data_IF_509551430166
#
_entry.id   IF_509551430166
#
_cell.length_a   1.000
_cell.length_b   1.000
_cell.length_c   1.000
_cell.angle_alpha   90.00
_cell.angle_beta   90.00
_cell.angle_gamma   90.00
#
_symmetry.space_group_name_H-M   'P 1'
#
loop_
_entity.id
_entity.type
_entity.pdbx_description
1 polymer ?
#
# COMPACT_ATOMS: atom_id res chain seq x y z
N UNK A 1 -34.00 -6.63 -1.48
CA UNK A 1 -33.28 -6.49 -0.14
C UNK A 1 -31.95 -7.13 -0.16
N UNK A 2 -31.32 -6.62 0.10
CA UNK A 2 -29.60 -7.36 0.17
C UNK A 2 -28.72 -7.62 1.93
N UNK A 3 -28.53 -8.66 2.22
CA UNK A 3 -28.15 -9.30 3.55
C UNK A 3 -27.36 -8.11 3.87
N UNK A 4 -26.28 -7.95 5.01
CA UNK A 4 -25.42 -7.48 5.78
C UNK A 4 -24.27 -8.34 4.86
N UNK A 5 -23.31 -7.67 4.21
CA UNK A 5 -22.21 -8.14 3.57
C UNK A 5 -22.49 -9.00 2.14
N UNK A 6 -23.87 -8.57 1.21
CA UNK A 6 -23.47 -8.46 -0.24
C UNK A 6 -23.59 -7.41 -0.85
N UNK A 7 -22.13 -6.94 -1.54
CA UNK A 7 -21.94 -6.08 -2.03
C UNK A 7 -22.82 -5.46 -3.43
N UNK A 8 -23.46 -4.71 -3.37
CA UNK A 8 -24.71 -4.33 -4.56
C UNK A 8 -23.82 -3.89 -5.66
N UNK A 9 -24.07 -4.37 -6.98
CA UNK A 9 -23.15 -4.45 -8.45
C UNK A 9 -22.74 -2.95 -8.73
N UNK A 10 -23.47 -2.21 -8.13
CA UNK A 10 -23.49 -0.58 -8.74
C UNK A 10 -22.56 -0.01 -7.68
N UNK A 11 -22.56 -0.55 -7.12
CA UNK A 11 -21.10 0.14 -5.62
C UNK A 11 -19.75 -0.49 -5.93
N UNK A 12 -19.47 -1.47 -6.49
CA UNK A 12 -17.74 -1.82 -6.97
C UNK A 12 -17.80 -0.65 -8.12
N UNK A 13 -16.32 0.08 -7.67
CA UNK A 13 -15.89 0.82 -8.62
C UNK A 13 -14.48 0.64 -8.91
N UNK A 14 -13.89 -1.00 -8.68
CA UNK A 14 -12.46 -1.25 -8.98
C UNK A 14 -11.85 -1.48 -10.29
N UNK A 15 -10.88 -1.10 -10.65
CA UNK A 15 -10.36 -1.75 -12.14
C UNK A 15 -10.97 -3.17 -12.01
N UNK A 16 -10.68 -3.76 -12.93
CA UNK A 16 -10.54 -5.15 -13.50
C UNK A 16 -11.38 -5.69 -12.66
N UNK A 17 -12.20 -5.51 -11.87
CA UNK A 17 -13.64 -6.41 -11.35
C UNK A 17 -14.71 -6.11 -12.06
N UNK A 18 -15.19 -7.53 -12.30
CA UNK A 18 -16.51 -7.34 -12.86
C UNK A 18 -17.45 -7.54 -12.21
N UNK A 19 -18.55 -6.98 -12.18
CA UNK A 19 -19.90 -7.30 -11.83
C UNK A 19 -20.87 -7.95 -12.71
N UNK A 20 -21.37 -8.91 -12.52
CA UNK A 20 -22.68 -9.30 -13.35
C UNK A 20 -23.75 -9.09 -12.45
N UNK A 21 -24.28 -8.32 -13.20
CA UNK A 21 -25.88 -7.56 -13.23
C UNK A 21 -27.02 -8.66 -13.89
N UNK A 22 -27.76 -8.81 -13.71
CA UNK A 22 -29.25 -9.72 -13.79
C UNK A 22 -29.99 -8.26 -14.16
N UNK A 23 -30.04 -8.02 -15.53
CA UNK A 23 -30.86 -6.44 -16.09
C UNK A 23 -32.38 -7.77 -16.92
N UNK A 24 -33.20 -7.37 -16.04
CA UNK A 24 -34.60 -8.17 -16.66
C UNK A 24 -35.13 -6.92 -16.98
N UNK A 25 -35.44 -7.32 -18.47
CA UNK A 25 -36.22 -6.20 -19.49
C UNK A 25 -37.69 -6.59 -19.63
N UNK A 26 -37.65 -7.70 -19.44
CA UNK A 26 -39.04 -7.92 -18.96
C UNK A 26 -39.14 -9.44 -18.13
N UNK A 27 -40.17 -9.37 -17.31
CA UNK A 27 -40.38 -11.27 -16.83
C UNK A 27 -39.67 -12.60 -17.02
N UNK A 28 -39.38 -12.49 -18.34
CA UNK A 28 -39.02 -13.56 -19.24
C UNK A 28 -37.73 -13.19 -20.02
N UNK A 29 -37.54 -12.15 -20.34
CA UNK A 29 -36.07 -11.98 -20.65
C UNK A 29 -35.06 -11.28 -19.50
N UNK A 30 -34.36 -12.35 -18.77
CA UNK A 30 -33.26 -12.18 -17.87
C UNK A 30 -31.67 -12.14 -18.77
N UNK A 31 -31.07 -10.84 -18.61
CA UNK A 31 -29.84 -10.88 -19.06
C UNK A 31 -28.64 -10.69 -18.36
N UNK A 32 -27.40 -11.45 -18.40
CA UNK A 32 -26.65 -10.72 -17.60
C UNK A 32 -25.54 -9.97 -18.09
N UNK A 33 -26.01 -8.77 -17.95
CA UNK A 33 -24.80 -7.65 -18.59
C UNK A 33 -23.52 -7.69 -17.08
N UNK A 34 -22.26 -7.89 -18.19
CA UNK A 34 -20.98 -7.79 -17.18
C UNK A 34 -20.43 -6.50 -17.66
N UNK A 35 -20.77 -5.37 -16.81
CA UNK A 35 -20.59 -4.18 -16.78
C UNK A 35 -19.15 -3.84 -16.66
N UNK A 36 -17.96 -3.67 -16.21
CA UNK A 36 -16.75 -2.58 -16.15
C UNK A 36 -17.43 -1.40 -16.18
N UNK A 37 -16.98 -0.20 -15.15
CA UNK A 37 -17.27 1.03 -14.85
C UNK A 37 -16.13 2.26 -14.87
N UNK A 38 -14.97 1.60 -15.76
CA UNK A 38 -14.17 2.48 -16.77
C UNK A 38 -13.70 2.09 -18.18
N UNK A 39 -13.47 3.58 -18.73
CA UNK A 39 -12.35 3.01 -20.12
C UNK A 39 -11.02 3.25 -19.38
N UNK A 40 -10.30 2.76 -20.15
CA UNK A 40 -8.58 2.79 -20.41
C UNK A 40 -7.80 4.10 -19.67
N UNK A 41 -7.19 4.19 -18.86
CA UNK A 41 -6.47 3.37 -18.43
C UNK A 41 -6.83 2.18 -17.31
N UNK A 42 -6.38 0.47 -16.72
CA UNK A 42 -6.92 -0.02 -16.10
C UNK A 42 -6.50 0.74 -14.87
N UNK A 43 -6.17 1.62 -14.01
CA UNK A 43 -5.34 2.15 -12.91
C UNK A 43 -6.80 2.90 -11.79
N UNK A 44 -6.04 2.78 -10.81
CA UNK A 44 -7.17 3.34 -9.14
C UNK A 44 -6.96 4.71 -9.72
N UNK A 45 -8.11 5.33 -9.44
CA UNK A 45 -8.14 6.83 -9.32
C UNK A 45 -8.13 7.45 -8.13
N UNK A 46 -6.91 7.20 -7.48
CA UNK A 46 -6.69 7.85 -6.03
C UNK A 46 -6.42 9.33 -6.35
N UNK A 47 -6.23 9.96 -7.28
CA UNK A 47 -6.69 11.64 -7.29
C UNK A 47 -7.94 12.20 -7.31
N UNK A 48 -8.91 11.10 -7.13
CA UNK A 48 -10.17 11.45 -7.27
C UNK A 48 -11.12 11.22 -6.21
N UNK A 49 -10.96 12.41 -5.18
CA UNK A 49 -11.78 12.39 -3.64
C UNK A 49 -12.70 11.78 -3.64
N UNK A 50 -13.73 11.70 -5.04
CA UNK A 50 -14.92 10.78 -5.10
C UNK A 50 -14.79 9.39 -5.28
N UNK A 51 -13.67 8.97 -5.28
CA UNK A 51 -12.82 7.30 -5.46
C UNK A 51 -12.30 6.87 -4.57
N UNK A 52 -11.17 7.95 -3.80
CA UNK A 52 -10.12 7.74 -3.28
C UNK A 52 -10.42 7.98 -1.29
N UNK A 53 -12.05 8.34 -1.39
CA UNK A 53 -11.69 9.07 0.02
C UNK A 53 -12.65 8.29 0.68
N UNK A 54 -12.63 7.71 2.19
CA UNK A 54 -13.27 7.32 2.96
C UNK A 54 -15.10 7.03 2.44
N UNK A 55 -15.52 6.01 2.78
CA UNK A 55 -16.86 5.73 2.61
C UNK A 55 -17.69 6.24 1.30
N UNK A 56 -16.56 5.97 0.17
CA UNK A 56 -17.03 6.33 -0.91
C UNK A 56 -16.04 5.59 -2.34
N UNK A 57 -16.64 5.51 -3.36
CA UNK A 57 -15.93 5.06 -4.67
C UNK A 57 -14.90 3.68 -4.52
N UNK A 58 -14.04 3.78 -5.02
CA UNK A 58 -13.13 2.64 -4.84
C UNK A 58 -12.54 2.68 -3.61
N UNK A 59 -12.20 3.31 -2.73
CA UNK A 59 -11.72 2.89 -1.33
C UNK A 59 -12.91 2.18 -0.55
N UNK A 60 -13.90 2.55 -0.53
CA UNK A 60 -14.77 2.13 -0.07
C UNK A 60 -15.70 0.39 -0.32
N UNK A 61 -15.23 0.32 -1.96
CA UNK A 61 -14.89 -1.34 -2.24
C UNK A 61 -13.62 -1.87 -2.17
N UNK A 62 -12.52 -1.79 -1.75
CA UNK A 62 -11.40 -2.12 -1.01
C UNK A 62 -12.09 -2.48 0.69
N UNK A 63 -12.79 -1.73 0.89
CA UNK A 63 -13.08 -1.81 2.69
C UNK A 63 -14.43 -2.96 2.60
N UNK A 64 -15.11 -2.93 2.20
CA UNK A 64 -16.12 -3.88 1.51
C UNK A 64 -15.64 -4.99 1.15
N UNK A 65 -14.75 -5.13 0.42
CA UNK A 65 -13.86 -6.30 0.37
C UNK A 65 -13.38 -7.02 1.16
N UNK A 66 -12.05 -6.21 1.86
CA UNK A 66 -11.98 -6.79 3.50
C UNK A 66 -12.77 -7.19 4.37
N UNK A 67 -13.83 -6.48 4.15
CA UNK A 67 -14.93 -6.51 5.57
C UNK A 67 -15.08 -7.90 4.90
N UNK A 68 -15.96 -8.43 3.69
CA UNK A 68 -16.28 -9.19 3.42
C UNK A 68 -15.63 -10.57 3.72
N UNK A 69 -14.18 -10.26 3.15
CA UNK A 69 -12.98 -11.65 3.73
C UNK A 69 -12.64 -11.97 5.22
N UNK A 70 -12.76 -10.70 5.86
CA UNK A 70 -12.97 -11.21 7.56
C UNK A 70 -13.98 -11.57 7.77
N UNK A 71 -15.21 -11.51 7.47
CA UNK A 71 -16.76 -12.30 7.71
C UNK A 71 -16.68 -13.46 7.23
N UNK A 72 -16.09 -13.97 5.84
CA UNK A 72 -16.25 -15.09 5.68
C UNK A 72 -14.93 -16.35 5.80
N UNK A 73 -13.95 -15.14 6.36
CA UNK A 73 -12.51 -16.40 6.59
C UNK A 73 -12.56 -16.58 7.60
N UNK A 74 -13.05 -15.51 8.47
CA UNK A 74 -13.04 -15.78 10.50
C UNK A 74 -11.68 -14.78 10.42
N UNK A 75 -11.04 -13.83 10.10
CA UNK A 75 -10.25 -13.17 10.25
C UNK A 75 -9.63 -12.16 11.32
N UNK A 76 -7.93 -12.24 11.74
CA UNK A 76 -8.49 -11.40 12.58
C UNK A 76 -8.05 -9.72 12.35
N UNK A 77 -9.14 -9.01 12.10
CA UNK A 77 -9.37 -7.76 11.91
C UNK A 77 -8.18 -7.06 12.44
N UNK A 78 -7.21 -7.13 13.68
CA UNK A 78 -5.78 -6.50 13.94
C UNK A 78 -4.90 -7.08 12.86
N UNK A 79 -4.96 -7.61 12.28
CA UNK A 79 -4.02 -8.53 11.28
C UNK A 79 -4.62 -8.20 9.52
N UNK A 80 -5.31 -7.22 9.23
CA UNK A 80 -5.56 -6.91 8.35
C UNK A 80 -4.35 -6.02 7.28
N UNK A 81 -3.91 -6.36 6.30
CA UNK A 81 -2.79 -5.45 5.75
C UNK A 81 -3.11 -5.36 4.05
N UNK A 82 -2.64 -4.20 3.77
CA UNK A 82 -2.51 -3.40 2.15
C UNK A 82 -1.57 -3.36 1.53
N UNK A 83 -1.25 -4.00 0.18
CA UNK A 83 -0.14 -3.86 -0.70
C UNK A 83 -0.55 -3.05 -1.81
N UNK A 84 0.45 -2.18 -2.57
CA UNK A 84 0.29 -2.29 -4.43
C UNK A 84 1.27 -1.68 -4.74
N UNK A 85 1.44 -1.85 -5.96
CA UNK A 85 1.87 -1.26 -7.26
C UNK A 85 1.13 0.16 -8.22
N UNK A 86 2.37 1.32 -8.16
CA UNK A 86 1.89 2.30 -8.58
C UNK A 86 0.72 2.34 -8.27
N UNK A 87 -0.32 3.16 -9.75
CA UNK A 87 -1.36 3.81 -9.26
C UNK A 87 -2.40 3.06 -7.59
N UNK A 88 -2.11 1.68 -7.86
CA UNK A 88 -2.38 0.61 -6.67
C UNK A 88 -1.52 0.86 -5.54
N UNK A 89 -0.03 1.43 -5.25
CA UNK A 89 0.41 1.82 -4.56
C UNK A 89 0.27 3.25 -3.74
N UNK A 90 -0.39 4.03 -5.08
CA UNK A 90 -1.25 5.59 -4.33
C UNK A 90 -2.40 5.22 -3.82
N UNK A 91 -3.10 4.19 -4.25
CA UNK A 91 -4.26 3.87 -3.91
C UNK A 91 -4.20 3.40 -1.95
N UNK A 92 -3.22 2.57 -1.90
CA UNK A 92 -2.61 2.11 -0.71
C UNK A 92 -2.30 2.95 0.19
N UNK A 93 -1.52 4.02 -0.08
CA UNK A 93 -1.66 4.90 0.61
C UNK A 93 -2.70 5.79 1.34
N UNK A 94 -3.17 6.05 0.63
CA UNK A 94 -4.73 7.00 0.90
C UNK A 94 -5.70 5.98 1.64
N UNK A 95 -5.48 4.26 1.89
CA UNK A 95 -6.62 3.38 1.81
C UNK A 95 -5.76 3.33 3.74
N UNK A 96 -4.70 3.25 3.58
CA UNK A 96 -4.03 3.44 5.21
C UNK A 96 -4.27 4.92 5.87
N UNK A 97 -4.60 5.99 5.14
CA UNK A 97 -4.59 7.32 5.39
C UNK A 97 -6.33 7.41 5.80
N UNK A 98 -7.07 6.81 5.22
CA UNK A 98 -8.35 7.10 4.97
C UNK A 98 -9.12 6.00 6.17
N UNK A 99 -8.87 4.88 6.35
CA UNK A 99 -8.75 3.53 7.14
C UNK A 99 -7.75 3.33 7.97
N UNK A 100 -7.44 4.25 9.22
CA UNK A 100 -6.42 3.68 9.81
C UNK A 100 -6.75 2.52 10.65
N UNK A 101 -8.02 2.26 11.29
CA UNK A 101 -8.62 1.60 12.01
C UNK A 101 -8.71 0.13 10.89
N UNK A 102 -8.78 0.26 10.27
CA UNK A 102 -8.77 -0.98 8.92
C UNK A 102 -7.33 -2.07 8.56
N UNK A 103 -6.17 -1.12 8.97
CA UNK A 103 -4.83 -1.48 8.60
C UNK A 103 -4.20 -1.45 9.75
N UNK A 104 -3.63 -3.04 9.89
CA UNK A 104 -2.37 -2.94 10.45
C UNK A 104 -0.82 -2.39 10.38
N UNK A 105 -1.05 -2.82 8.87
CA UNK A 105 0.27 -2.11 8.18
C UNK A 105 0.10 -2.21 6.69
N UNK A 106 0.84 -1.49 6.05
CA UNK A 106 0.87 -1.36 4.34
C UNK A 106 2.51 -1.15 3.50
N UNK A 107 2.38 -1.83 2.39
CA UNK A 107 3.17 -1.80 1.24
C UNK A 107 2.90 -0.73 0.46
N UNK A 108 3.70 0.34 0.16
CA UNK A 108 3.63 1.49 -1.17
C UNK A 108 5.18 1.08 -2.43
N UNK A 109 4.50 0.60 -2.86
CA UNK A 109 5.46 0.28 -4.15
C UNK A 109 5.29 1.01 -5.04
N UNK A 110 6.99 1.30 -5.20
CA UNK A 110 6.21 2.76 -6.68
C UNK A 110 5.50 3.70 -6.41
N UNK A 111 4.81 4.19 -5.83
CA UNK A 111 3.70 4.53 -5.47
C UNK A 111 4.23 6.20 -5.25
N UNK A 112 2.77 6.55 -4.63
CA UNK A 112 3.36 8.64 -4.32
C UNK A 112 2.94 8.54 -2.53
N UNK A 113 2.41 10.18 -2.15
CA UNK A 113 2.03 9.70 -0.58
C UNK A 113 0.83 10.02 -0.75
N UNK A 114 -0.20 9.51 0.40
CA UNK A 114 -1.92 9.70 0.28
C UNK A 114 -1.97 11.25 0.08
N UNK A 115 -3.23 11.38 -0.43
CA UNK A 115 -3.41 12.52 -0.73
C UNK A 115 -2.68 14.17 -1.45
N UNK A 116 -1.93 13.08 -1.95
CA UNK A 116 -0.72 14.11 -3.27
C UNK A 116 -1.10 15.00 -4.06
N UNK A 117 -2.23 14.00 -4.65
CA UNK A 117 -3.16 14.83 -5.91
C UNK A 117 -4.85 14.98 -5.46
N UNK A 118 -5.62 15.61 -5.68
CA UNK A 118 -7.02 15.96 -6.17
C UNK A 118 -7.71 16.10 -7.29
N UNK A 119 -7.01 16.06 -8.20
CA UNK A 119 -7.55 16.03 -9.65
C UNK A 119 -5.95 15.05 -10.87
N UNK A 120 -6.54 14.80 -11.95
CA UNK A 120 -6.14 14.28 -12.89
C UNK A 120 -4.59 15.25 -12.99
N UNK A 121 -4.87 16.60 -13.00
CA UNK A 121 -3.56 16.86 -13.37
C UNK A 121 -3.34 17.38 -12.51
N UNK A 122 -3.27 17.65 -10.70
CA UNK A 122 -2.42 17.13 -10.03
C UNK A 122 -1.69 16.12 -9.60
N UNK A 123 -2.48 14.74 -10.34
CA UNK A 123 -1.82 13.70 -10.29
C UNK A 123 -0.44 13.32 -10.44
N UNK A 124 -0.28 14.25 -12.29
CA UNK A 124 0.49 14.06 -12.87
C UNK A 124 1.65 14.93 -12.34
N UNK A 125 1.33 16.45 -11.82
CA UNK A 125 2.62 16.57 -11.20
C UNK A 125 2.91 16.39 -9.85
N UNK A 126 2.17 15.64 -8.92
CA UNK A 126 2.54 14.73 -7.86
C UNK A 126 3.31 13.53 -8.26
N UNK A 127 3.28 12.97 -9.75
CA UNK A 127 3.72 12.06 -10.00
C UNK A 127 5.64 11.80 -10.30
N UNK A 128 5.50 13.17 -11.08
CA UNK A 128 6.48 13.24 -12.15
C UNK A 128 7.32 14.66 -11.09
N UNK A 129 6.79 15.32 -10.36
CA UNK A 129 7.47 16.62 -9.83
C UNK A 129 7.10 16.62 -8.43
N UNK A 130 7.48 15.78 -7.15
CA UNK A 130 6.65 16.17 -5.99
C UNK A 130 7.10 17.29 -5.48
N UNK A 131 5.71 17.50 -4.77
CA UNK A 131 4.98 18.84 -4.48
C UNK A 131 6.24 19.49 -3.31
N UNK A 132 6.93 18.70 -2.73
CA UNK A 132 7.84 19.22 -1.45
C UNK A 132 7.56 19.61 -1.03
N UNK A 133 6.16 19.50 -0.33
CA UNK A 133 5.55 19.79 1.05
C UNK A 133 6.31 18.89 2.42
N UNK A 134 6.22 19.83 3.57
CA UNK A 134 7.01 19.59 5.10
C UNK A 134 6.46 18.13 5.27
N UNK A 135 7.50 17.52 6.09
CA UNK A 135 6.38 16.29 6.77
C UNK A 135 5.47 17.13 7.77
N UNK A 136 5.09 17.97 8.28
CA UNK A 136 3.91 19.03 8.85
C UNK A 136 2.82 18.45 7.67
N UNK A 137 3.50 19.08 7.04
CA UNK A 137 1.86 19.61 6.08
C UNK A 137 1.52 18.15 5.31
N UNK A 138 2.37 17.04 4.91
CA UNK A 138 1.92 15.72 4.84
C UNK A 138 0.78 15.08 5.44
N UNK A 139 1.51 15.11 6.93
CA UNK A 139 1.04 14.58 7.97
C UNK A 139 -0.39 14.98 8.59
N UNK A 140 -0.48 16.61 7.78
CA UNK A 140 -1.47 17.05 7.88
C UNK A 140 -3.16 16.63 7.54
N UNK A 141 -2.41 16.37 6.11
CA UNK A 141 -3.24 15.78 4.94
C UNK A 141 -4.10 14.05 5.85
N UNK A 142 -3.07 13.73 6.13
CA UNK A 142 -3.32 12.10 6.98
C UNK A 142 -4.36 12.72 7.76
N UNK A 143 -4.01 13.19 8.79
CA UNK A 143 -4.73 13.07 9.91
C UNK A 143 -5.88 14.03 9.47
N UNK A 144 -5.98 14.77 8.26
CA UNK A 144 -7.28 15.23 7.89
C UNK A 144 -8.80 14.00 7.38
N UNK A 145 -7.84 13.25 7.23
CA UNK A 145 -8.80 11.91 6.09
C UNK A 145 -8.97 10.78 7.30
N UNK A 146 -8.30 10.82 8.27
CA UNK A 146 -8.43 9.56 9.39
C UNK A 146 -9.81 10.41 10.18
N UNK A 147 -10.54 9.11 10.77
CA UNK A 147 -11.59 9.43 11.50
C UNK A 147 -10.90 10.45 12.85
N UNK A 148 -12.09 10.93 13.12
CA UNK A 148 -11.89 11.57 14.66
C UNK A 148 -11.74 10.44 15.84
N UNK A 149 -10.67 11.15 16.51
CA UNK A 149 -9.68 10.44 17.57
C UNK A 149 -9.40 9.43 17.42
N UNK A 150 -8.84 9.44 16.35
CA UNK A 150 -7.70 8.28 15.89
C UNK A 150 -6.31 8.56 16.43
N UNK A 151 -5.72 7.60 17.38
CA UNK A 151 -4.62 7.50 18.15
C UNK A 151 -4.02 6.51 18.05
N UNK A 152 -3.76 6.09 16.69
CA UNK A 152 -2.55 4.68 16.37
C UNK A 152 -2.90 4.56 14.42
N UNK A 153 -1.50 4.76 14.40
CA UNK A 153 -1.60 4.54 12.60
C UNK A 153 -0.85 3.22 12.53
N UNK A 154 -1.21 2.93 10.91
CA UNK A 154 -0.88 1.80 9.99
C UNK A 154 0.86 1.53 10.34
N UNK A 155 1.64 0.28 10.32
CA UNK A 155 3.02 0.76 10.14
C UNK A 155 3.35 0.41 8.39
N UNK A 156 4.14 1.50 7.56
CA UNK A 156 4.31 1.53 6.46
C UNK A 156 5.45 0.78 5.82
N UNK A 157 5.90 0.12 5.16
CA UNK A 157 7.21 0.00 4.07
C UNK A 157 6.74 0.88 2.79
N UNK A 158 7.88 1.74 2.45
CA UNK A 158 8.22 2.12 1.24
C UNK A 158 8.97 1.90 0.15
N UNK A 159 9.05 1.02 -1.19
CA UNK A 159 9.55 0.87 -2.13
C UNK A 159 9.63 1.43 -3.04
N UNK A 160 11.24 1.65 -3.82
CA UNK A 160 10.98 2.42 -4.86
C UNK A 160 12.16 2.22 -5.24
N UNK A 161 12.51 2.20 -6.86
CA UNK A 161 13.01 2.04 -7.59
C UNK A 161 13.94 3.09 -8.02
N UNK A 162 15.34 3.59 -7.92
CA UNK A 162 15.90 4.66 -7.92
C UNK A 162 16.15 5.26 -9.49
N UNK A 163 15.70 4.47 -10.65
CA UNK A 163 15.66 4.63 -11.87
C UNK A 163 13.95 4.67 -12.45
N UNK A 164 13.21 4.46 -11.54
CA UNK A 164 11.95 5.07 -11.75
C UNK A 164 11.37 6.34 -12.54
N UNK A 165 10.96 6.13 -14.03
CA UNK A 165 10.67 7.22 -14.60
C UNK A 165 9.54 7.67 -15.16
N UNK A 166 8.78 6.61 -14.20
CA UNK A 166 7.13 6.88 -14.52
C UNK A 166 6.52 7.33 -13.06
N UNK A 167 6.71 6.86 -11.93
CA UNK A 167 6.78 7.48 -10.72
C UNK A 167 8.20 8.42 -10.14
N UNK A 168 8.25 9.56 -10.21
CA UNK A 168 9.70 9.91 -9.61
C UNK A 168 9.91 9.55 -7.99
N UNK A 169 11.04 8.98 -8.15
CA UNK A 169 11.92 8.30 -6.93
C UNK A 169 11.92 9.56 -5.75
N UNK A 170 11.66 10.77 -5.80
CA UNK A 170 11.76 11.56 -4.71
C UNK A 170 9.96 11.37 -3.82
N UNK A 171 9.27 10.40 -4.58
CA UNK A 171 7.83 10.57 -3.81
C UNK A 171 8.53 9.34 -3.05
N UNK A 172 9.15 8.35 -2.45
CA UNK A 172 9.59 7.69 -1.35
C UNK A 172 10.19 8.41 0.04
N UNK A 173 10.43 9.87 -0.66
CA UNK A 173 11.38 10.32 0.17
C UNK A 173 9.95 11.36 0.84
N UNK A 174 8.95 11.77 -0.17
CA UNK A 174 7.68 12.65 0.45
C UNK A 174 6.54 11.60 1.04
N UNK A 175 6.82 10.21 0.90
CA UNK A 175 6.00 9.33 1.63
C UNK A 175 6.48 9.11 3.17
N UNK A 176 7.49 8.35 3.23
CA UNK A 176 8.91 9.10 4.36
C UNK A 176 8.67 9.68 4.97
N UNK A 177 8.32 11.31 4.33
CA UNK A 177 8.34 12.50 5.40
C UNK A 177 6.85 12.46 6.01
N UNK A 178 5.69 12.24 5.06
CA UNK A 178 4.41 11.85 5.59
C UNK A 178 4.31 11.19 6.60
N UNK A 179 4.84 9.77 6.59
CA UNK A 179 4.52 8.78 7.32
C UNK A 179 5.17 8.57 9.14
N UNK A 180 6.15 9.21 8.91
CA UNK A 180 7.31 9.55 10.21
C UNK A 180 6.12 10.65 10.75
N UNK A 181 5.72 11.39 9.97
CA UNK A 181 5.47 12.85 10.74
C UNK A 181 4.28 12.19 11.24
N UNK A 182 3.38 11.28 10.51
CA UNK A 182 1.96 10.90 11.26
C UNK A 182 2.75 9.94 12.24
N UNK A 183 3.48 9.34 12.43
CA UNK A 183 3.92 8.65 13.28
C UNK A 183 4.94 9.41 14.40
N UNK A 184 5.25 10.42 14.59
CA UNK A 184 5.51 11.59 15.20
C UNK A 184 7.28 10.86 15.56
N UNK A 185 7.38 10.36 14.90
CA UNK A 185 8.65 10.04 14.78
C UNK A 185 10.13 10.72 14.39
N UNK A 186 11.17 10.33 13.84
CA UNK A 186 12.64 11.22 13.76
C UNK A 186 12.31 10.65 12.11
N UNK A 187 12.80 11.90 11.68
CA UNK A 187 13.36 11.69 10.03
C UNK A 187 14.91 11.24 9.92
N UNK A 188 15.08 10.77 10.84
CA UNK A 188 16.72 10.72 10.68
C UNK A 188 16.02 8.82 10.92
N UNK A 189 16.88 8.00 9.83
CA UNK A 189 16.96 6.34 10.23
C UNK A 189 17.67 5.64 11.82
N UNK A 190 16.34 5.28 12.35
CA UNK A 190 17.10 4.74 13.50
C UNK A 190 18.08 3.53 13.02
N UNK A 191 18.41 3.00 11.93
CA UNK A 191 18.98 1.99 11.28
C UNK A 191 18.81 1.69 9.65
N UNK A 192 20.02 1.73 9.59
CA UNK A 192 20.30 1.64 7.65
C UNK A 192 20.66 0.23 7.49
N UNK A 193 20.69 -0.39 6.41
CA UNK A 193 21.04 -1.63 6.32
C UNK A 193 21.40 -1.96 4.77
N UNK A 194 22.00 -2.55 4.37
CA UNK A 194 22.04 -2.95 2.96
C UNK A 194 21.95 -4.72 2.58
N UNK A 195 20.73 -4.48 1.70
CA UNK A 195 19.77 -5.90 1.17
C UNK A 195 20.25 -6.10 0.15
N UNK A 196 20.25 -7.72 -0.72
CA UNK A 196 20.19 -7.78 -1.88
C UNK A 196 19.77 -7.17 -2.69
N UNK A 197 19.96 -7.35 -4.46
CA UNK A 197 19.77 -6.24 -5.43
C UNK A 197 19.77 -4.84 -5.10
N UNK A 198 21.27 -4.54 -4.34
CA UNK A 198 21.66 -3.32 -4.51
C UNK A 198 20.41 -2.14 -3.87
N UNK A 199 20.24 -2.90 -2.86
CA UNK A 199 18.82 -2.18 -2.23
C UNK A 199 19.15 -1.89 -0.83
N UNK A 200 18.98 -0.30 -0.28
CA UNK A 200 19.00 0.01 0.93
C UNK A 200 18.06 0.29 1.61
N UNK A 201 17.86 -0.19 2.73
CA UNK A 201 17.08 0.05 3.91
C UNK A 201 17.16 0.75 5.26
N UNK A 202 16.38 1.51 5.12
CA UNK A 202 16.40 2.31 6.13
C UNK A 202 15.13 2.05 6.87
N UNK A 203 14.89 2.21 8.85
CA UNK A 203 14.19 2.02 9.28
C UNK A 203 14.33 3.09 9.94
N UNK A 204 12.60 3.15 10.45
CA UNK A 204 12.54 4.23 11.50
C UNK A 204 11.76 3.60 12.84
N UNK A 205 11.86 3.19 14.06
CA UNK A 205 11.44 2.94 15.06
C UNK A 205 10.37 3.68 15.65
N UNK A 206 9.65 2.95 16.18
CA UNK A 206 8.56 4.14 17.45
C UNK A 206 9.34 3.62 18.62
N UNK A 207 8.64 4.49 19.57
CA UNK A 207 8.98 4.63 20.72
C UNK A 207 9.17 2.93 21.79
N UNK A 208 8.38 1.91 20.60
CA UNK A 208 8.72 0.53 21.17
C UNK A 208 10.03 -0.11 20.59
N UNK A 209 10.57 0.44 20.20
CA UNK A 209 11.35 -0.43 18.86
C UNK A 209 11.13 -1.30 17.69
N UNK A 210 9.91 -0.85 17.59
CA UNK A 210 9.31 -1.19 16.66
C UNK A 210 9.33 -0.73 15.39
N UNK A 211 9.76 -1.47 13.77
CA UNK A 211 9.47 -0.50 13.22
C UNK A 211 8.28 -0.04 12.60
N UNK A 212 8.07 1.30 12.70
CA UNK A 212 7.20 1.96 11.96
C UNK A 212 6.69 2.27 10.87
N UNK A 213 8.02 2.66 10.60
CA UNK A 213 7.85 3.29 9.04
C UNK A 213 9.26 2.36 8.09
N UNK A 214 9.25 1.87 7.23
CA UNK A 214 10.84 0.85 6.76
C UNK A 214 10.37 1.92 5.22
N UNK A 215 11.97 2.53 4.85
CA UNK A 215 12.20 2.97 2.93
C UNK A 215 13.33 2.02 2.92
N UNK A 216 12.79 1.41 1.27
CA UNK A 216 14.02 0.62 0.74
C UNK A 216 13.83 1.36 -0.54
N UNK A 217 15.09 1.93 -0.73
CA UNK A 217 15.60 2.58 -1.89
C UNK A 217 16.40 1.29 -2.62
N UNK A 218 16.10 1.28 -3.92
CA UNK A 218 16.24 -0.26 -4.81
C UNK A 218 17.16 0.52 -6.10
N UNK A 219 18.30 0.45 -5.74
CA UNK A 219 19.54 0.66 -7.35
C UNK A 219 19.37 0.34 -8.39
N UNK A 220 18.93 1.19 -9.20
CA UNK A 220 19.29 0.84 -10.95
C UNK A 220 17.69 0.64 -11.26
N UNK A 221 16.70 0.25 -9.89
CA UNK A 221 15.43 -0.17 -10.39
C UNK A 221 14.88 0.52 -11.26
N UNK A 222 13.41 0.47 -12.34
CA UNK A 222 12.67 1.02 -12.87
C UNK A 222 11.20 0.74 -12.14
N UNK A 223 10.06 1.39 -12.96
CA UNK A 223 9.01 1.28 -12.07
C UNK A 223 8.50 0.05 -12.64
N UNK A 224 8.35 -0.57 -10.62
CA UNK A 224 7.45 -1.85 -10.83
C UNK A 224 7.64 -2.46 -9.25
N UNK A 225 7.45 -3.96 -9.05
CA UNK A 225 7.18 -4.75 -7.95
C UNK A 225 8.77 -5.41 -8.00
N UNK A 226 9.72 -5.21 -6.89
CA UNK A 226 10.78 -6.12 -7.05
C UNK A 226 10.35 -7.67 -6.54
N UNK A 227 11.04 -8.42 -7.70
CA UNK A 227 10.73 -10.10 -6.66
C UNK A 227 12.28 -10.29 -6.95
N UNK A 228 12.45 -11.68 -6.55
CA UNK A 228 13.53 -12.40 -6.30
C UNK A 228 13.57 -13.98 -7.23
N UNK A 229 13.24 -13.97 -8.30
CA UNK A 229 12.82 -15.24 -8.37
C UNK A 229 14.10 -16.76 -8.07
N UNK A 230 13.71 -17.88 -7.47
CA UNK A 230 14.35 -19.19 -7.08
C UNK A 230 13.46 -19.75 -5.81
N UNK A 231 14.20 -20.31 -5.45
CA UNK A 231 13.41 -21.48 -4.14
C UNK A 231 13.90 -21.03 -3.37
N UNK A 232 15.17 -20.22 -2.39
CA UNK A 232 15.36 -19.83 -1.48
C UNK A 232 13.68 -18.93 -0.37
N UNK A 233 14.26 -18.96 0.58
CA UNK A 233 13.46 -18.42 1.73
C UNK A 233 13.18 -16.73 1.09
N UNK A 234 14.14 -15.96 0.95
CA UNK A 234 13.63 -14.73 0.41
C UNK A 234 14.12 -14.59 -0.95
N UNK A 235 13.86 -15.43 -1.36
CA UNK A 235 13.48 -15.56 -3.19
C UNK A 235 11.55 -15.62 -3.88
N UNK A 236 11.32 -15.22 -4.59
CA UNK A 236 9.43 -14.81 -4.58
C UNK A 236 9.50 -14.97 -6.39
N UNK A 237 8.14 -14.84 -6.72
CA UNK A 237 7.89 -14.46 -7.93
C UNK A 237 8.28 -14.23 -9.34
N UNK A 238 7.83 -14.41 -10.17
CA UNK A 238 8.61 -14.69 -11.58
C UNK A 238 9.00 -13.10 -12.32
N UNK A 239 9.73 -12.68 -13.31
CA UNK A 239 9.97 -11.50 -14.20
C UNK A 239 8.89 -11.67 -14.65
N UNK A 240 8.78 -10.09 -15.10
CA UNK A 240 7.60 -9.77 -16.35
C UNK A 240 8.10 -8.01 -16.46
N UNK A 241 7.05 -7.32 -17.04
CA UNK A 241 7.11 -6.26 -17.47
C UNK A 241 6.88 -5.38 -16.13
N UNK A 242 6.81 -5.83 -15.06
CA UNK A 242 6.50 -4.48 -13.75
C UNK A 242 6.84 -5.73 -12.66
N UNK A 243 7.98 -6.41 -12.94
CA UNK A 243 8.26 -7.19 -12.21
C UNK A 243 9.63 -7.41 -12.31
N UNK A 244 10.32 -6.67 -11.77
CA UNK A 244 11.83 -6.55 -11.87
C UNK A 244 12.62 -7.51 -10.56
N UNK A 245 14.03 -8.26 -11.76
CA UNK A 245 14.61 -9.03 -10.69
C UNK A 245 15.84 -8.05 -9.55
N UNK A 246 15.31 -7.65 -8.27
CA UNK A 246 16.10 -6.99 -7.41
C UNK A 246 16.29 -8.04 -5.97
N UNK A 247 15.03 -7.59 -5.24
CA UNK A 247 15.08 -8.09 -4.28
C UNK A 247 12.95 -8.70 -3.99
N UNK A 248 13.44 -9.47 -2.98
CA UNK A 248 11.70 -10.37 -2.78
C UNK A 248 10.78 -9.48 -2.08
N UNK A 249 10.42 -8.68 -2.59
CA UNK A 249 9.02 -7.46 -2.11
C UNK A 249 8.31 -8.00 -0.83
N UNK A 250 7.94 -9.17 -1.39
CA UNK A 250 6.89 -9.87 -0.58
C UNK A 250 7.15 -10.30 0.63
N UNK A 251 8.44 -11.21 0.70
CA UNK A 251 9.21 -11.36 1.99
C UNK A 251 9.74 -10.62 2.68
N UNK A 252 9.90 -9.48 2.28
CA UNK A 252 10.49 -8.19 3.24
C UNK A 252 9.04 -7.73 3.70
N UNK A 253 7.88 -7.72 2.99
CA UNK A 253 6.85 -7.59 3.53
C UNK A 253 6.01 -8.16 4.48
N UNK A 254 6.35 -9.24 4.29
CA UNK A 254 5.97 -10.44 5.29
C UNK A 254 6.61 -10.13 6.98
N UNK A 255 7.97 -10.12 6.98
CA UNK A 255 8.99 -10.06 7.80
C UNK A 255 8.70 -8.69 8.35
N UNK A 256 8.36 -7.21 7.29
CA UNK A 256 7.89 -6.21 8.59
C UNK A 256 6.66 -6.25 8.52
N UNK A 257 5.61 -7.12 8.26
CA UNK A 257 3.91 -7.17 8.89
C UNK A 257 4.24 -8.20 10.11
N UNK A 258 5.22 -9.16 10.34
CA UNK A 258 5.50 -9.94 11.40
C UNK A 258 4.75 -11.17 10.88
N UNK A 259 4.65 -11.28 10.06
CA UNK A 259 4.01 -12.68 9.34
C UNK A 259 5.26 -13.82 8.66
N UNK A 260 6.19 -13.39 8.69
CA UNK A 260 7.32 -14.40 8.40
C UNK A 260 7.78 -15.04 9.69
N UNK A 261 7.35 -16.40 10.15
CA UNK A 261 7.65 -16.63 11.53
C UNK A 261 9.23 -16.45 12.60
N UNK A 262 9.46 -16.28 12.97
CA UNK A 262 9.83 -16.07 13.60
C UNK A 262 10.98 -17.73 13.56
N UNK A 263 11.59 -17.56 12.63
CA UNK A 263 13.49 -18.56 12.56
C UNK A 263 14.31 -17.93 13.29
N UNK A 264 14.66 -18.69 15.27
CA UNK A 264 15.05 -17.47 16.02
C UNK A 264 16.62 -17.40 15.56
N UNK A 265 16.81 -15.72 15.32
CA UNK A 265 18.57 -15.54 15.71
C UNK A 265 18.35 -16.35 16.64
N UNK A 266 19.20 -16.89 16.90
CA UNK A 266 20.06 -17.42 18.02
C UNK A 266 21.08 -16.63 17.95
N UNK A 267 21.01 -15.43 19.38
CA UNK A 267 22.33 -14.48 19.74
C UNK A 267 23.58 -15.35 19.52
N UNK A 268 24.47 -14.29 19.26
CA UNK A 268 25.75 -14.96 19.32
C UNK A 268 26.30 -14.78 20.70
N UNK A 269 26.22 -16.15 21.50
CA UNK A 269 26.35 -16.55 22.86
C UNK A 269 28.39 -15.92 22.88
N UNK A 270 28.39 -14.68 23.97
CA UNK A 270 29.43 -14.08 24.41
C UNK A 270 30.74 -15.69 24.32
N UNK A 271 32.08 -14.85 23.98
CA UNK A 271 32.89 -15.59 23.83
C UNK A 271 33.23 -15.81 25.90
N UNK A 272 33.03 -17.10 25.72
CA UNK A 272 33.10 -17.38 27.39
C UNK A 272 35.00 -16.95 27.32
N UNK A 273 34.25 -16.94 29.11
CA UNK A 273 35.54 -16.27 30.10
C UNK A 273 36.36 -17.85 30.75
N UNK A 274 37.53 -18.16 29.82
CA UNK A 274 38.09 -19.42 31.22
C UNK A 274 37.93 -19.65 32.43
#
# INVERSE_FOLDING_TARGET
MVESGAIPPGSVHLPGIHVDRIVAVDPHDRRIERRTVRPSPKCFNWYDPAKSSRGRGEALSIKQMVDKAVAQYGSDTRRVYITGLSAGGAMTADMLADYPDAFAAGSIDSGVPAFCANSRYSALTCRNSPTGKTPAQWGDLVRAAAPTGTTSWPRVAIRHGTSDTTVNPANATESHDQWTNVWGIGQRPSRTQNLPGGTTLSIYYDTTGKPAVEVYSISGMGHGLAVNPGSGTDQCGTTGTYYLNSLCSSYYTATFWGLAGSSGTAEPGKPGTS
#
